data_IF_765409327151
#
_entry.id   IF_765409327151
#
_cell.length_a   1.000
_cell.length_b   1.000
_cell.length_c   1.000
_cell.angle_alpha   90.00
_cell.angle_beta   90.00
_cell.angle_gamma   90.00
#
_symmetry.space_group_name_H-M   'P 1'
#
loop_
_entity.id
_entity.type
_entity.pdbx_description
1 polymer ?
#
# COMPACT_ATOMS: atom_id res chain seq x y z
N UNK A 1 -11.85 -13.95 20.99
CA UNK A 1 -10.03 -14.71 20.35
C UNK A 1 -10.23 -14.12 19.07
N UNK A 2 -9.02 -13.30 19.01
CA UNK A 2 -8.78 -12.67 17.64
C UNK A 2 -8.01 -14.25 16.98
N UNK A 3 -8.33 -14.21 15.27
CA UNK A 3 -7.70 -14.70 14.44
C UNK A 3 -7.04 -14.55 14.09
N UNK A 4 -5.56 -14.51 14.66
CA UNK A 4 -4.32 -14.27 14.08
C UNK A 4 -3.80 -14.75 12.51
N UNK A 5 -4.75 -15.71 12.16
CA UNK A 5 -4.39 -16.20 10.70
C UNK A 5 -5.35 -15.88 9.63
N UNK A 6 -6.79 -15.81 10.09
CA UNK A 6 -8.02 -15.95 9.01
C UNK A 6 -8.47 -14.39 9.06
N UNK A 7 -7.99 -13.88 10.16
CA UNK A 7 -8.81 -12.17 10.46
C UNK A 7 -7.33 -11.31 11.80
N UNK A 8 -5.98 -11.13 11.00
CA UNK A 8 -5.46 -10.58 11.95
C UNK A 8 -5.96 -8.94 12.04
N UNK A 9 -5.69 -8.48 13.45
CA UNK A 9 -6.32 -7.39 14.15
C UNK A 9 -5.85 -5.94 13.59
N UNK A 10 -4.58 -6.07 13.40
CA UNK A 10 -3.94 -5.08 12.05
C UNK A 10 -3.81 -5.16 10.84
N UNK A 11 -4.92 -5.82 9.94
CA UNK A 11 -5.23 -5.76 8.84
C UNK A 11 -6.86 -5.57 8.84
N UNK A 12 -7.51 -5.29 10.07
CA UNK A 12 -8.74 -4.93 9.89
C UNK A 12 -8.52 -3.66 10.80
N UNK A 13 -7.56 -2.73 10.78
CA UNK A 13 -7.66 -1.48 11.91
C UNK A 13 -7.97 -0.27 10.81
N UNK A 14 -7.91 -0.71 9.40
CA UNK A 14 -7.93 1.01 8.57
C UNK A 14 -9.36 1.70 8.52
N UNK A 15 -9.44 2.81 9.10
CA UNK A 15 -10.35 3.49 8.58
C UNK A 15 -11.59 3.23 7.87
N UNK A 16 -11.17 2.53 6.70
CA UNK A 16 -12.18 2.31 5.75
C UNK A 16 -12.88 0.90 5.41
N UNK A 17 -12.44 0.42 7.18
CA UNK A 17 -13.09 -1.18 7.08
C UNK A 17 -12.42 -2.08 6.33
N UNK A 18 -11.88 -2.07 4.89
CA UNK A 18 -11.77 -2.61 3.76
C UNK A 18 -10.29 -3.64 4.32
N UNK A 19 -10.30 -4.96 4.34
CA UNK A 19 -8.93 -5.80 4.62
C UNK A 19 -8.00 -5.77 3.70
N UNK A 20 -6.80 -5.38 3.64
CA UNK A 20 -5.80 -5.49 2.90
C UNK A 20 -5.43 -6.52 1.50
N UNK A 21 -5.82 -7.83 2.79
CA UNK A 21 -5.81 -9.00 1.66
C UNK A 21 -6.60 -8.87 0.32
N UNK A 22 -7.85 -8.02 0.41
CA UNK A 22 -9.10 -7.52 -0.44
C UNK A 22 -8.76 -6.52 -2.22
N UNK A 23 -7.42 -6.38 -1.57
CA UNK A 23 -6.52 -5.37 -2.77
C UNK A 23 -5.08 -6.13 -3.26
N UNK A 24 -4.21 -6.70 -2.25
CA UNK A 24 -3.02 -7.42 -2.31
C UNK A 24 -3.33 -8.22 -2.75
N UNK A 25 -4.15 -9.52 -2.71
CA UNK A 25 -4.02 -10.33 -3.47
C UNK A 25 -4.11 -10.92 -4.96
N UNK A 26 -5.02 -9.68 -5.74
CA UNK A 26 -4.69 -9.00 -6.92
C UNK A 26 -3.71 -8.28 -7.50
N UNK A 27 -2.43 -8.42 -6.89
CA UNK A 27 -1.59 -7.39 -7.37
C UNK A 27 0.16 -8.32 -7.69
N UNK A 28 0.45 -8.45 -8.33
CA UNK A 28 2.56 -8.98 -8.41
C UNK A 28 2.75 -8.41 -6.86
N UNK A 29 2.87 -10.33 -6.63
CA UNK A 29 3.78 -10.11 -5.50
C UNK A 29 4.84 -8.93 -4.62
N UNK A 30 5.25 -8.42 -5.66
CA UNK A 30 6.31 -6.80 -5.52
C UNK A 30 5.70 -6.30 -4.67
N UNK A 31 4.32 -5.37 -6.11
CA UNK A 31 2.88 -4.30 -5.21
C UNK A 31 2.34 -4.90 -4.12
N UNK A 32 1.77 -5.95 -4.29
CA UNK A 32 1.01 -6.12 -3.46
C UNK A 32 1.96 -6.40 -1.63
N UNK A 33 3.14 -6.47 -1.62
CA UNK A 33 4.10 -6.87 -1.01
C UNK A 33 4.29 -5.23 0.17
N UNK A 34 4.59 -4.09 -1.23
CA UNK A 34 4.73 -2.67 -0.88
C UNK A 34 3.54 -2.14 -0.94
N UNK A 35 2.35 -1.94 -1.23
CA UNK A 35 0.78 -1.62 -0.32
C UNK A 35 0.93 -2.72 0.75
N UNK A 36 0.90 -3.59 1.54
CA UNK A 36 0.94 -4.17 2.60
C UNK A 36 1.42 -3.97 3.78
N UNK A 37 3.22 -3.36 3.38
CA UNK A 37 4.03 -2.37 4.20
C UNK A 37 3.11 -0.75 4.44
N UNK A 38 2.63 -0.28 3.18
CA UNK A 38 2.39 1.26 3.71
C UNK A 38 0.64 1.35 4.34
N UNK A 39 -0.07 -0.16 4.02
CA UNK A 39 -1.49 -0.69 4.59
C UNK A 39 -1.47 -0.21 6.26
N UNK A 40 -0.29 -1.16 6.72
CA UNK A 40 0.40 -1.49 8.41
C UNK A 40 0.71 -0.47 8.44
N UNK A 41 1.41 0.46 8.12
CA UNK A 41 2.38 1.77 8.64
C UNK A 41 2.05 2.20 9.88
N UNK A 42 0.99 2.27 10.54
CA UNK A 42 0.52 2.95 11.51
C UNK A 42 0.01 1.91 13.19
N UNK A 43 0.14 0.59 12.37
CA UNK A 43 -0.44 -0.76 13.40
C UNK A 43 0.59 -1.24 13.72
N UNK A 44 2.21 -1.57 13.41
CA UNK A 44 3.14 -2.00 13.64
C UNK A 44 4.51 -1.44 13.44
N UNK A 45 5.05 -1.71 14.71
CA UNK A 45 6.23 -1.59 15.17
C UNK A 45 6.93 0.27 14.65
N UNK A 46 6.78 0.21 13.29
CA UNK A 46 7.72 1.51 13.43
C UNK A 46 7.47 1.69 11.29
N UNK A 47 6.49 2.97 11.49
CA UNK A 47 6.10 3.71 10.71
C UNK A 47 7.45 3.80 9.20
N UNK A 48 8.29 4.08 9.87
CA UNK A 48 9.61 4.56 8.84
C UNK A 48 10.18 2.87 8.36
N UNK A 49 10.13 2.22 9.22
CA UNK A 49 10.89 0.71 8.53
C UNK A 49 10.07 0.61 7.31
N UNK A 50 8.36 0.46 7.59
CA UNK A 50 7.49 -0.03 6.66
C UNK A 50 7.66 0.27 5.24
N UNK A 51 7.52 2.09 5.50
CA UNK A 51 7.45 2.97 4.10
C UNK A 51 8.88 2.35 3.50
N UNK A 52 9.81 2.06 4.35
CA UNK A 52 11.27 1.86 3.54
C UNK A 52 11.09 0.33 2.47
N UNK A 53 10.51 -0.46 3.04
CA UNK A 53 10.13 -1.75 3.02
C UNK A 53 9.28 -1.51 2.00
N UNK A 54 8.47 -0.49 1.71
CA UNK A 54 7.32 -0.62 0.72
C UNK A 54 8.39 0.31 -0.60
N UNK A 55 9.44 1.04 -0.15
CA UNK A 55 9.85 1.75 -1.39
C UNK A 55 11.27 0.50 -2.32
N UNK A 56 11.44 -0.85 -1.35
CA UNK A 56 12.10 -1.59 -1.92
C UNK A 56 11.67 -2.12 -2.67
N UNK A 57 10.31 -2.59 -2.69
CA UNK A 57 9.36 -3.52 -3.32
C UNK A 57 9.33 -2.78 -4.24
N UNK A 58 8.65 -1.44 -4.30
CA UNK A 58 8.69 -0.80 -5.56
C UNK A 58 9.49 -0.87 -6.59
N UNK A 59 11.36 -0.38 -6.07
CA UNK A 59 12.29 -0.65 -6.49
C UNK A 59 12.52 -1.62 -7.51
N UNK A 60 12.53 -2.83 -6.90
CA UNK A 60 11.99 -4.16 -7.52
C UNK A 60 11.10 -4.38 -8.68
N UNK A 61 10.11 -4.16 -8.31
CA UNK A 61 9.45 -3.67 -9.09
C UNK A 61 9.28 -3.36 -10.76
N UNK A 62 9.59 -2.35 -10.56
CA UNK A 62 9.90 -1.01 -11.74
C UNK A 62 11.23 -1.62 -12.35
N UNK A 63 12.02 -1.95 -11.73
CA UNK A 63 13.53 -2.90 -12.38
C UNK A 63 13.20 -4.20 -12.79
N UNK A 64 12.46 -4.88 -12.42
CA UNK A 64 11.95 -6.39 -13.26
C UNK A 64 11.60 -5.75 -14.82
N UNK A 65 11.21 -5.09 -15.54
CA UNK A 65 10.45 -4.02 -16.31
C UNK A 65 8.84 -4.77 -16.39
N UNK A 66 8.10 -4.95 -15.41
CA UNK A 66 7.28 -4.99 -15.12
C UNK A 66 6.17 -3.79 -14.61
N UNK A 67 5.38 -3.30 -15.56
CA UNK A 67 5.00 -1.73 -15.45
C UNK A 67 3.66 -1.82 -14.21
N UNK A 68 2.76 -3.24 -15.00
CA UNK A 68 1.34 -3.49 -14.14
C UNK A 68 1.34 -3.72 -13.36
N UNK A 69 0.50 -2.86 -12.14
CA UNK A 69 0.67 -3.10 -10.44
C UNK A 69 -0.73 -3.82 -10.06
N UNK A 70 -1.21 -4.49 -10.80
CA UNK A 70 -2.92 -5.42 -11.08
C UNK A 70 -2.28 -6.84 -11.67
N UNK A 71 -2.95 -7.82 -11.34
CA UNK A 71 -3.14 -9.07 -11.84
C UNK A 71 -4.24 -8.87 -12.25
N UNK A 72 -4.67 -9.15 -14.26
CA UNK A 72 -6.28 -9.32 -14.75
C UNK A 72 -7.24 -9.64 -14.55
N UNK A 73 -7.81 -9.47 -14.29
CA UNK A 73 -9.89 -10.20 -14.30
C UNK A 73 -10.42 -8.98 -13.93
N UNK A 74 -12.32 -10.00 -13.95
CA UNK A 74 -13.20 -9.11 -13.45
C UNK A 74 -13.09 -8.26 -11.75
N UNK A 75 -11.91 -9.48 -11.27
CA UNK A 75 -11.56 -9.53 -9.91
C UNK A 75 -10.77 -7.96 -9.70
N UNK A 76 -10.20 -7.73 -10.09
CA UNK A 76 -9.61 -6.31 -9.96
C UNK A 76 -10.30 -4.74 -10.39
N UNK A 77 -11.10 -4.85 -11.01
CA UNK A 77 -12.62 -4.09 -10.68
C UNK A 77 -12.93 -3.87 -8.90
N UNK A 78 -13.34 -5.09 -8.74
CA UNK A 78 -13.68 -4.97 -6.75
C UNK A 78 -12.98 -4.11 -6.26
N UNK A 79 -11.11 -4.82 -6.19
CA UNK A 79 -10.36 -4.20 -5.71
C UNK A 79 -10.17 -3.16 -5.83
N UNK A 80 -10.14 -2.85 -6.55
CA UNK A 80 -9.84 -1.39 -7.45
C UNK A 80 -11.42 -0.09 -6.23
N UNK A 81 -12.42 -0.82 -6.69
CA UNK A 81 -13.18 0.18 -5.56
C UNK A 81 -13.04 -0.21 -3.81
N UNK A 82 -12.45 -1.13 -3.61
CA UNK A 82 -12.16 -1.43 -2.62
C UNK A 82 -10.93 -0.22 -2.29
N UNK A 83 -10.30 -0.38 -2.96
CA UNK A 83 -8.55 0.65 -2.73
C UNK A 83 -9.48 2.18 -3.12
N UNK A 84 -10.26 2.39 -3.64
CA UNK A 84 -10.94 3.72 -3.78
C UNK A 84 -11.79 4.20 -2.14
N UNK A 85 -11.74 3.15 -1.99
CA UNK A 85 -12.53 3.26 0.14
C UNK A 85 -11.46 4.07 0.84
N UNK A 86 -10.11 2.95 0.48
CA UNK A 86 -9.33 3.36 1.20
C UNK A 86 -9.08 4.83 1.11
N UNK A 87 -8.40 5.03 -0.23
CA UNK A 87 -8.34 6.35 -0.77
C UNK A 87 -9.05 7.44 -0.05
N UNK A 88 -10.35 7.28 0.39
CA UNK A 88 -11.34 8.42 0.43
C UNK A 88 -11.07 8.89 2.60
N UNK A 89 -10.36 7.86 2.85
CA UNK A 89 -10.09 7.74 4.41
C UNK A 89 -8.94 8.25 5.06
N UNK A 90 -7.95 8.30 4.00
CA UNK A 90 -6.78 8.82 4.06
C UNK A 90 -6.62 10.18 4.17
N UNK A 91 -5.92 10.97 4.70
CA UNK A 91 -5.71 12.04 4.79
C UNK A 91 -5.40 12.81 3.85
N UNK A 92 -5.14 14.12 3.18
CA UNK A 92 -4.58 14.53 2.05
C UNK A 92 -2.69 13.84 2.29
N UNK A 93 -2.19 14.20 1.16
CA UNK A 93 -0.80 13.52 1.87
C UNK A 93 0.03 12.31 0.74
N UNK A 94 1.49 12.27 0.97
CA UNK A 94 2.07 11.70 -0.11
C UNK A 94 1.17 9.77 0.09
N UNK A 95 1.02 9.36 1.09
CA UNK A 95 0.34 8.27 1.14
C UNK A 95 -1.21 8.08 0.49
N UNK A 96 -1.49 8.93 0.33
CA UNK A 96 -3.06 9.03 -0.49
C UNK A 96 -2.59 9.10 -1.41
N UNK A 97 -1.97 10.20 -2.13
CA UNK A 97 -1.02 9.96 -3.63
C UNK A 97 -0.55 8.73 -3.98
N UNK A 98 0.46 7.87 -2.89
CA UNK A 98 0.73 6.28 -3.20
C UNK A 98 -0.36 5.54 -3.79
N UNK A 99 -1.62 5.82 -2.98
CA UNK A 99 -2.53 4.51 -3.45
C UNK A 99 -3.36 5.30 -4.50
N UNK A 100 -3.11 6.25 -4.78
CA UNK A 100 -4.01 6.91 -5.90
C UNK A 100 -3.28 6.46 -7.23
N UNK A 101 -1.77 6.22 -7.22
CA UNK A 101 -0.50 5.99 -8.17
C UNK A 101 -1.24 4.70 -8.42
N UNK A 102 -1.15 3.69 -7.18
CA UNK A 102 -1.87 2.07 -7.94
C UNK A 102 -3.16 1.74 -8.10
N UNK A 103 -4.02 2.63 -8.11
CA UNK A 103 -5.24 2.88 -8.58
C UNK A 103 -5.16 3.00 -9.88
N UNK A 104 -3.85 4.14 -10.35
CA UNK A 104 -4.12 4.60 -11.94
C UNK A 104 -2.75 3.67 -12.98
N UNK A 105 -2.71 2.49 -12.34
CA UNK A 105 -1.80 1.72 -12.47
C UNK A 105 0.01 2.39 -12.67
N UNK A 106 0.55 3.59 -11.81
CA UNK A 106 1.59 3.82 -11.94
C UNK A 106 2.89 4.03 -10.84
N UNK A 107 3.46 2.49 -10.75
CA UNK A 107 4.02 2.48 -9.59
C UNK A 107 5.38 3.37 -9.64
N UNK A 108 6.02 3.79 -10.30
CA UNK A 108 7.03 5.27 -10.42
C UNK A 108 6.60 6.27 -9.41
N UNK A 109 5.28 7.20 -9.98
CA UNK A 109 4.47 8.11 -8.95
C UNK A 109 4.37 7.33 -7.75
N UNK A 110 4.29 6.05 -7.52
CA UNK A 110 3.71 5.26 -6.38
C UNK A 110 5.12 5.53 -5.43
N UNK A 111 6.25 5.15 -5.84
CA UNK A 111 7.81 5.16 -5.77
C UNK A 111 7.79 6.59 -5.15
N UNK A 112 7.48 7.51 -5.67
CA UNK A 112 8.32 9.05 -5.52
C UNK A 112 6.99 9.15 -4.48
N UNK A 113 5.82 9.03 -4.57
CA UNK A 113 5.20 9.50 -3.13
C UNK A 113 5.77 9.13 -1.98
N UNK A 114 6.22 7.80 -1.75
CA UNK A 114 6.66 7.16 -0.97
C UNK A 114 8.19 7.46 -0.26
N UNK A 115 8.66 8.24 -1.30
CA UNK A 115 10.39 8.49 -0.83
C UNK A 115 9.95 10.32 -0.16
N UNK A 116 9.15 10.68 -0.39
CA UNK A 116 8.66 11.87 0.05
C UNK A 116 8.20 11.77 1.20
N UNK A 117 7.29 10.67 1.51
CA UNK A 117 6.96 10.44 2.56
C UNK A 117 7.83 10.22 3.56
N UNK A 118 8.55 8.75 3.29
CA UNK A 118 10.17 9.11 4.18
C UNK A 118 10.94 9.92 4.56
N UNK A 119 11.20 10.90 3.47
CA UNK A 119 11.75 11.84 3.64
C UNK A 119 10.92 13.16 5.02
N UNK A 120 9.58 13.16 4.73
CA UNK A 120 9.25 13.83 5.50
C UNK A 120 8.90 13.32 7.14
N UNK A 121 8.88 12.07 7.83
CA UNK A 121 8.75 11.03 8.80
C UNK A 121 10.04 11.52 8.98
N UNK A 122 11.06 11.33 8.19
CA UNK A 122 12.45 11.02 9.20
C UNK A 122 12.75 12.67 9.71
N UNK A 123 12.50 13.97 9.08
CA UNK A 123 12.55 15.31 8.98
C UNK A 123 11.93 15.29 10.55
N UNK A 124 11.12 14.75 10.86
CA UNK A 124 10.11 15.17 12.38
C UNK A 124 10.61 14.53 13.59
N UNK A 125 11.54 13.30 13.10
CA UNK A 125 12.14 12.30 14.17
C UNK A 125 13.47 13.17 14.78
N UNK A 126 13.83 14.35 13.81
CA UNK A 126 15.44 14.79 14.09
C UNK A 126 15.14 16.09 14.86
#
# INVERSE_FOLDING_TARGET
MTDMVNAPDHYRGHASGVECIEIAEHMPFTIGSAFKYVYRRNDKWNTLEDLRKSAWYLRRHIASGLDDVWTGGWNAVHASSQLLKVITHEPAGDVRIFYSSILANDPRAALAAIEREIARVEAIAS
#
